data_IF_680980145102
#
_entry.id   IF_680980145102
#
_cell.length_a   1.000
_cell.length_b   1.000
_cell.length_c   1.000
_cell.angle_alpha   90.00
_cell.angle_beta   90.00
_cell.angle_gamma   90.00
#
_symmetry.space_group_name_H-M   'P 1'
#
loop_
_entity.id
_entity.type
_entity.pdbx_description
1 polymer ?
2 non-polymer ?
3 non-polymer ?
4 water ?
#
# COMPACT_ATOMS: atom_id res chain seq x y z
N UNK A 38 -19.09 4.22 -12.11
CA UNK A 38 -20.29 3.42 -11.72
C UNK A 38 -21.50 4.34 -11.50
N UNK A 39 -22.68 3.83 -11.77
CA UNK A 39 -23.92 4.54 -11.49
C UNK A 39 -24.40 4.30 -10.05
N UNK A 40 -23.67 3.47 -9.29
CA UNK A 40 -23.90 3.36 -7.84
C UNK A 40 -23.52 4.69 -7.15
N UNK A 41 -24.46 5.25 -6.38
CA UNK A 41 -24.20 6.41 -5.53
C UNK A 41 -23.39 5.95 -4.31
N UNK A 42 -22.33 6.67 -4.01
CA UNK A 42 -21.47 6.31 -2.87
C UNK A 42 -21.55 7.42 -1.83
N UNK A 43 -22.04 7.04 -0.66
CA UNK A 43 -22.25 7.95 0.45
C UNK A 43 -21.38 7.48 1.60
N UNK A 44 -20.52 8.36 2.09
CA UNK A 44 -19.76 8.08 3.29
C UNK A 44 -20.48 8.50 4.58
N UNK A 45 -20.47 7.64 5.58
CA UNK A 45 -20.96 7.94 6.93
C UNK A 45 -19.73 8.23 7.79
N UNK A 46 -19.62 9.47 8.23
CA UNK A 46 -18.46 9.87 9.01
C UNK A 46 -18.89 10.22 10.42
N UNK A 47 -17.95 10.07 11.35
CA UNK A 47 -18.15 10.45 12.72
C UNK A 47 -17.08 9.85 13.62
N UNK A 48 -17.07 10.35 14.85
CA UNK A 48 -16.07 9.92 15.83
C UNK A 48 -16.31 8.47 16.27
N UNK A 49 -15.32 7.87 16.93
CA UNK A 49 -15.44 6.51 17.50
C UNK A 49 -16.70 6.39 18.39
N UNK A 50 -17.51 5.35 18.15
CA UNK A 50 -18.77 5.10 18.81
C UNK A 50 -19.83 6.21 18.76
N UNK A 51 -19.77 7.07 17.75
CA UNK A 51 -20.84 8.02 17.49
C UNK A 51 -22.18 7.31 17.16
N UNK A 52 -22.10 6.15 16.51
CA UNK A 52 -23.33 5.43 16.14
C UNK A 52 -23.45 5.12 14.66
N UNK A 53 -22.34 5.11 13.96
CA UNK A 53 -22.32 4.96 12.51
C UNK A 53 -22.78 3.56 12.06
N UNK A 54 -22.23 2.48 12.63
CA UNK A 54 -22.68 1.13 12.23
C UNK A 54 -24.16 0.97 12.56
N UNK A 55 -24.56 1.49 13.72
CA UNK A 55 -25.94 1.38 14.15
C UNK A 55 -26.84 2.05 13.11
N UNK A 56 -26.50 3.28 12.71
CA UNK A 56 -27.31 4.07 11.77
C UNK A 56 -27.42 3.47 10.38
N UNK A 57 -26.27 3.15 9.82
CA UNK A 57 -26.19 2.55 8.51
C UNK A 57 -26.95 1.18 8.48
N UNK A 58 -26.91 0.40 9.58
CA UNK A 58 -27.64 -0.88 9.64
C UNK A 58 -29.16 -0.70 9.66
N UNK A 59 -29.63 0.38 10.26
CA UNK A 59 -31.02 0.84 10.16
C UNK A 59 -31.38 1.33 8.76
N UNK A 60 -30.59 2.28 8.24
CA UNK A 60 -30.78 2.78 6.88
C UNK A 60 -30.95 1.69 5.85
N UNK A 61 -29.99 0.77 5.81
CA UNK A 61 -29.95 -0.37 4.88
C UNK A 61 -31.34 -0.97 4.59
N UNK A 62 -32.15 -1.10 5.64
CA UNK A 62 -33.42 -1.82 5.54
C UNK A 62 -34.51 -1.06 4.77
N UNK A 63 -34.33 0.25 4.58
CA UNK A 63 -35.29 1.07 3.83
C UNK A 63 -35.54 0.62 2.39
N UNK A 64 -34.50 0.21 1.67
CA UNK A 64 -34.71 -0.36 0.34
C UNK A 64 -33.74 -1.46 0.07
N UNK A 65 -34.18 -2.39 -0.77
CA UNK A 65 -33.31 -3.39 -1.35
C UNK A 65 -32.28 -2.75 -2.29
N UNK A 66 -32.43 -1.48 -2.60
CA UNK A 66 -31.48 -0.75 -3.45
C UNK A 66 -30.28 -0.25 -2.64
N UNK A 67 -30.39 -0.37 -1.31
CA UNK A 67 -29.38 0.16 -0.40
C UNK A 67 -28.52 -0.94 0.20
N UNK A 68 -27.20 -0.78 0.06
CA UNK A 68 -26.22 -1.66 0.69
C UNK A 68 -25.22 -0.87 1.55
N UNK A 69 -24.47 -1.63 2.36
CA UNK A 69 -23.49 -1.05 3.28
C UNK A 69 -22.12 -1.72 3.14
N UNK A 70 -21.06 -0.92 3.30
CA UNK A 70 -19.72 -1.48 3.42
C UNK A 70 -19.22 -1.09 4.81
N UNK A 71 -19.28 -2.03 5.74
CA UNK A 71 -18.78 -1.73 7.09
C UNK A 71 -17.24 -1.65 7.13
N UNK A 72 -16.68 -0.98 8.13
CA UNK A 72 -15.24 -1.09 8.38
C UNK A 72 -14.98 -2.51 8.78
N UNK A 73 -13.90 -3.13 8.24
CA UNK A 73 -13.65 -4.53 8.59
C UNK A 73 -12.93 -4.64 9.92
N UNK A 74 -13.60 -4.22 11.00
CA UNK A 74 -12.94 -4.07 12.29
C UNK A 74 -12.46 -5.43 12.86
N UNK A 75 -13.22 -6.49 12.55
CA UNK A 75 -12.86 -7.86 12.93
C UNK A 75 -11.54 -8.30 12.34
N UNK A 76 -11.26 -7.89 11.10
CA UNK A 76 -9.98 -8.16 10.45
C UNK A 76 -8.85 -7.43 11.14
N UNK A 77 -9.14 -6.27 11.74
CA UNK A 77 -8.14 -5.52 12.50
C UNK A 77 -7.80 -6.12 13.87
N UNK A 78 -8.79 -6.67 14.55
CA UNK A 78 -8.55 -7.32 15.87
C UNK A 78 -8.14 -8.79 15.74
N UNK A 79 -8.23 -9.34 14.53
CA UNK A 79 -7.77 -10.68 14.28
C UNK A 79 -7.13 -10.82 12.90
N UNK A 80 -5.81 -10.61 12.87
CA UNK A 80 -5.08 -10.47 11.62
C UNK A 80 -4.93 -11.84 10.93
N UNK A 81 -5.41 -11.92 9.70
CA UNK A 81 -5.39 -13.17 8.94
C UNK A 81 -5.44 -12.94 7.44
N UNK A 82 -4.80 -13.87 6.70
CA UNK A 82 -4.80 -13.87 5.24
C UNK A 82 -6.23 -14.01 4.64
N UNK A 83 -6.36 -13.67 3.35
CA UNK A 83 -7.67 -13.61 2.66
C UNK A 83 -8.36 -12.27 2.88
N UNK A 96 -5.98 -18.08 14.94
CA UNK A 96 -6.22 -16.89 15.75
C UNK A 96 -4.98 -15.97 15.72
N UNK A 97 -5.07 -14.88 14.96
CA UNK A 97 -3.92 -14.04 14.68
C UNK A 97 -3.71 -12.87 15.59
N UNK A 98 -2.83 -11.95 15.19
CA UNK A 98 -2.53 -10.75 15.94
C UNK A 98 -3.66 -9.75 15.98
N UNK A 99 -3.66 -8.94 17.03
CA UNK A 99 -4.65 -7.93 17.19
C UNK A 99 -3.96 -6.59 16.93
N UNK A 100 -3.98 -6.13 15.68
CA UNK A 100 -3.24 -4.93 15.32
C UNK A 100 -3.93 -3.66 15.84
N UNK A 101 -5.23 -3.74 16.08
CA UNK A 101 -5.98 -2.67 16.75
C UNK A 101 -5.47 -2.44 18.17
N UNK A 102 -5.39 -3.52 18.95
CA UNK A 102 -4.79 -3.46 20.28
C UNK A 102 -3.32 -2.99 20.25
N UNK A 103 -2.54 -3.50 19.30
CA UNK A 103 -1.10 -3.16 19.24
C UNK A 103 -0.93 -1.67 19.02
N UNK A 104 -1.76 -1.11 18.13
CA UNK A 104 -1.74 0.32 17.92
C UNK A 104 -2.14 1.12 19.17
N UNK A 105 -3.25 0.75 19.82
CA UNK A 105 -3.66 1.49 21.02
C UNK A 105 -2.62 1.38 22.14
N UNK A 106 -2.04 0.19 22.31
CA UNK A 106 -1.05 -0.07 23.35
C UNK A 106 0.32 0.54 23.06
N UNK A 107 0.79 0.43 21.83
CA UNK A 107 2.10 0.96 21.47
C UNK A 107 1.99 1.80 20.21
N UNK A 108 1.34 2.98 20.30
CA UNK A 108 1.08 3.71 19.05
C UNK A 108 2.33 4.26 18.32
N UNK A 109 3.43 4.55 19.01
CA UNK A 109 4.63 4.98 18.27
C UNK A 109 5.29 3.82 17.49
N UNK A 110 5.06 2.58 17.92
CA UNK A 110 5.55 1.38 17.20
C UNK A 110 4.61 0.91 16.10
N UNK A 111 3.30 0.99 16.38
CA UNK A 111 2.33 0.26 15.54
C UNK A 111 1.36 1.10 14.72
N UNK A 112 1.35 2.41 14.92
CA UNK A 112 0.38 3.29 14.21
C UNK A 112 0.44 3.22 12.67
N UNK A 113 1.63 3.33 12.11
CA UNK A 113 1.81 3.25 10.67
C UNK A 113 1.31 1.94 10.11
N UNK A 114 1.67 0.83 10.75
CA UNK A 114 1.29 -0.50 10.31
C UNK A 114 -0.22 -0.64 10.32
N UNK A 115 -0.82 -0.33 11.47
CA UNK A 115 -2.25 -0.25 11.57
C UNK A 115 -2.91 0.66 10.49
N UNK A 116 -2.48 1.93 10.36
CA UNK A 116 -3.11 2.86 9.39
C UNK A 116 -3.04 2.34 7.96
N UNK A 117 -1.91 1.73 7.62
CA UNK A 117 -1.73 1.13 6.28
C UNK A 117 -2.68 0.00 6.07
N UNK A 118 -2.78 -0.88 7.07
CA UNK A 118 -3.66 -2.06 6.95
C UNK A 118 -5.16 -1.69 6.92
N UNK A 119 -5.52 -0.73 7.76
CA UNK A 119 -6.89 -0.24 7.85
C UNK A 119 -7.34 0.31 6.51
N UNK A 120 -6.50 1.15 5.91
CA UNK A 120 -6.86 1.76 4.64
C UNK A 120 -6.87 0.71 3.52
N UNK A 121 -5.87 -0.17 3.54
CA UNK A 121 -5.81 -1.25 2.54
C UNK A 121 -7.06 -2.12 2.59
N UNK A 122 -7.44 -2.54 3.80
CA UNK A 122 -8.63 -3.38 3.96
C UNK A 122 -9.94 -2.67 3.61
N UNK A 123 -9.99 -1.35 3.84
CA UNK A 123 -11.16 -0.56 3.43
C UNK A 123 -11.30 -0.52 1.91
N UNK A 124 -10.21 -0.19 1.22
CA UNK A 124 -10.22 -0.09 -0.23
C UNK A 124 -10.61 -1.43 -0.84
N UNK A 125 -10.05 -2.51 -0.31
CA UNK A 125 -10.43 -3.87 -0.70
C UNK A 125 -11.94 -4.07 -0.56
N UNK A 126 -12.48 -3.77 0.63
CA UNK A 126 -13.88 -4.00 0.92
C UNK A 126 -14.81 -3.17 0.05
N UNK A 127 -14.47 -1.90 -0.16
CA UNK A 127 -15.32 -0.92 -0.89
C UNK A 127 -15.37 -1.27 -2.37
N UNK A 128 -14.20 -1.60 -2.94
CA UNK A 128 -14.12 -2.05 -4.33
C UNK A 128 -14.89 -3.35 -4.59
N UNK A 129 -14.79 -4.33 -3.69
CA UNK A 129 -15.54 -5.60 -3.83
C UNK A 129 -17.05 -5.37 -3.90
N UNK A 130 -17.54 -4.50 -3.02
CA UNK A 130 -18.96 -4.16 -2.93
C UNK A 130 -19.50 -3.45 -4.15
N UNK A 131 -18.66 -2.67 -4.82
CA UNK A 131 -19.04 -2.02 -6.07
C UNK A 131 -19.11 -3.07 -7.19
N UNK A 132 -18.11 -3.95 -7.18
CA UNK A 132 -17.88 -4.87 -8.28
C UNK A 132 -19.00 -5.89 -8.38
N UNK A 133 -19.62 -6.21 -7.25
CA UNK A 133 -20.56 -7.32 -7.22
C UNK A 133 -21.99 -6.97 -6.85
N UNK A 134 -22.17 -6.09 -5.87
CA UNK A 134 -23.47 -5.88 -5.25
C UNK A 134 -24.31 -4.82 -6.00
N UNK A 135 -25.62 -4.81 -5.71
CA UNK A 135 -26.56 -3.86 -6.31
C UNK A 135 -26.59 -3.97 -7.84
N UNK A 136 -25.69 -3.21 -8.50
CA UNK A 136 -25.52 -3.18 -9.97
C UNK A 136 -26.51 -4.04 -10.76
N UNK A 137 -27.45 -3.33 -11.41
CA UNK A 137 -28.73 -3.88 -11.90
C UNK A 137 -29.89 -3.53 -10.95
N UNK A 138 -29.61 -2.76 -9.90
CA UNK A 138 -30.67 -2.22 -9.04
C UNK A 138 -31.25 -0.93 -9.61
N UNK A 139 -32.44 -0.57 -9.16
CA UNK A 139 -33.19 0.55 -9.65
C UNK A 139 -32.43 1.86 -9.45
N UNK A 140 -32.30 2.24 -8.18
CA UNK A 140 -31.50 3.39 -7.79
C UNK A 140 -30.48 2.95 -6.72
N UNK A 141 -29.38 2.28 -7.15
CA UNK A 141 -28.43 1.75 -6.15
C UNK A 141 -27.75 2.83 -5.31
N UNK A 142 -27.71 2.61 -4.00
CA UNK A 142 -26.87 3.41 -3.11
C UNK A 142 -25.97 2.48 -2.30
N UNK A 143 -24.72 2.87 -2.16
CA UNK A 143 -23.81 2.16 -1.29
C UNK A 143 -23.36 3.08 -0.16
N UNK A 144 -23.66 2.71 1.08
CA UNK A 144 -23.19 3.48 2.24
C UNK A 144 -21.88 2.94 2.78
N UNK A 145 -20.86 3.79 2.84
CA UNK A 145 -19.53 3.41 3.34
C UNK A 145 -19.47 3.78 4.80
N UNK A 146 -19.08 2.85 5.65
CA UNK A 146 -18.70 3.24 7.00
C UNK A 146 -17.31 3.83 6.93
N UNK A 147 -17.23 5.16 6.96
CA UNK A 147 -16.02 5.99 6.72
C UNK A 147 -15.42 5.84 5.32
N UNK A 148 -14.34 6.58 5.09
CA UNK A 148 -13.72 6.68 3.79
C UNK A 148 -12.20 6.72 3.91
N UNK A 149 -11.53 6.64 2.76
CA UNK A 149 -10.07 6.74 2.68
C UNK A 149 -9.63 8.13 3.13
N UNK A 150 -10.54 9.09 3.08
CA UNK A 150 -10.24 10.49 3.49
C UNK A 150 -10.22 10.66 4.98
N UNK A 151 -11.15 10.04 5.69
CA UNK A 151 -11.02 10.01 7.16
C UNK A 151 -9.82 9.16 7.64
N UNK A 152 -9.49 8.09 6.95
CA UNK A 152 -8.29 7.30 7.31
C UNK A 152 -7.07 8.24 7.38
N UNK A 153 -6.96 9.08 6.35
CA UNK A 153 -5.78 9.93 6.19
C UNK A 153 -5.81 11.25 6.92
N UNK A 154 -6.89 11.99 6.76
CA UNK A 154 -6.92 13.40 7.15
C UNK A 154 -7.46 13.58 8.59
N UNK A 155 -8.02 12.49 9.12
CA UNK A 155 -8.44 12.39 10.51
C UNK A 155 -7.49 11.52 11.30
N UNK A 156 -7.51 10.20 11.06
CA UNK A 156 -6.83 9.26 11.94
C UNK A 156 -5.31 9.30 11.81
N UNK A 157 -4.83 9.12 10.58
CA UNK A 157 -3.38 9.09 10.36
C UNK A 157 -2.77 10.42 10.69
N UNK A 158 -3.45 11.48 10.26
CA UNK A 158 -3.00 12.84 10.49
C UNK A 158 -2.86 13.13 11.99
N UNK A 159 -3.88 12.75 12.78
CA UNK A 159 -3.80 12.94 14.25
C UNK A 159 -2.60 12.20 14.85
N UNK A 160 -2.30 11.03 14.31
CA UNK A 160 -1.18 10.22 14.79
C UNK A 160 0.15 10.93 14.50
N UNK A 161 0.26 11.52 13.31
CA UNK A 161 1.45 12.28 12.95
C UNK A 161 1.57 13.50 13.86
N UNK A 162 0.45 14.18 14.07
CA UNK A 162 0.41 15.35 14.96
C UNK A 162 0.79 15.04 16.40
N UNK A 163 0.44 13.83 16.86
CA UNK A 163 0.73 13.40 18.23
C UNK A 163 2.12 12.76 18.37
N UNK A 164 2.89 12.78 17.28
CA UNK A 164 4.20 12.13 17.18
C UNK A 164 4.15 10.59 17.34
N UNK A 165 3.01 9.98 16.99
CA UNK A 165 2.87 8.52 16.99
C UNK A 165 3.37 7.90 15.69
N UNK A 166 3.48 8.74 14.68
CA UNK A 166 4.19 8.45 13.45
C UNK A 166 5.25 9.54 13.30
N UNK A 167 6.46 9.15 12.88
CA UNK A 167 7.50 10.17 12.58
C UNK A 167 7.37 10.75 11.15
N UNK A 168 8.27 11.66 10.77
CA UNK A 168 8.20 12.31 9.44
C UNK A 168 8.27 11.33 8.29
N UNK A 169 9.18 10.37 8.43
CA UNK A 169 9.39 9.35 7.41
C UNK A 169 8.15 8.49 7.25
N UNK A 170 7.62 7.98 8.35
CA UNK A 170 6.37 7.19 8.32
C UNK A 170 5.20 7.98 7.72
N UNK A 171 5.06 9.24 8.12
CA UNK A 171 3.99 10.09 7.59
C UNK A 171 4.15 10.30 6.07
N UNK A 172 5.39 10.54 5.62
CA UNK A 172 5.65 10.79 4.20
C UNK A 172 5.37 9.53 3.37
N UNK A 173 5.81 8.37 3.89
CA UNK A 173 5.51 7.08 3.27
C UNK A 173 4.02 6.80 3.17
N UNK A 174 3.33 7.00 4.28
CA UNK A 174 1.86 6.85 4.31
C UNK A 174 1.19 7.77 3.26
N UNK A 175 1.51 9.06 3.25
CA UNK A 175 0.93 9.93 2.22
C UNK A 175 1.28 9.48 0.80
N UNK A 176 2.53 9.05 0.55
CA UNK A 176 2.91 8.58 -0.81
C UNK A 176 2.07 7.34 -1.19
N UNK A 177 1.99 6.41 -0.26
CA UNK A 177 1.21 5.18 -0.39
C UNK A 177 -0.23 5.53 -0.71
N UNK A 178 -0.81 6.45 0.08
CA UNK A 178 -2.21 6.84 -0.07
C UNK A 178 -2.53 7.53 -1.40
N UNK A 179 -1.70 8.49 -1.78
CA UNK A 179 -1.80 9.17 -3.07
C UNK A 179 -1.82 8.17 -4.21
N UNK A 180 -0.88 7.23 -4.17
CA UNK A 180 -0.79 6.24 -5.26
C UNK A 180 -1.95 5.23 -5.24
N UNK A 181 -2.18 4.58 -4.11
CA UNK A 181 -3.27 3.63 -3.96
C UNK A 181 -4.58 4.23 -4.44
N UNK A 182 -4.78 5.52 -4.20
CA UNK A 182 -5.99 6.20 -4.65
C UNK A 182 -5.96 6.78 -6.08
N UNK A 183 -4.76 7.00 -6.63
CA UNK A 183 -4.64 7.39 -8.05
C UNK A 183 -5.16 6.28 -8.98
N UNK A 184 -5.03 5.03 -8.56
CA UNK A 184 -5.62 3.92 -9.29
C UNK A 184 -7.13 3.80 -8.95
N UNK A 185 -7.45 3.77 -7.66
CA UNK A 185 -8.81 3.44 -7.22
C UNK A 185 -9.57 4.67 -6.70
N UNK A 186 -9.00 5.85 -6.95
CA UNK A 186 -9.63 7.10 -6.52
C UNK A 186 -10.97 7.28 -7.22
N UNK A 187 -10.94 7.12 -8.55
CA UNK A 187 -12.07 7.43 -9.41
C UNK A 187 -13.31 6.59 -9.05
N UNK A 188 -13.08 5.29 -8.87
CA UNK A 188 -14.18 4.34 -8.74
C UNK A 188 -14.85 4.44 -7.35
N UNK A 189 -14.12 5.01 -6.41
CA UNK A 189 -14.59 5.12 -5.03
C UNK A 189 -15.05 6.54 -4.69
N UNK A 190 -15.09 7.45 -5.67
CA UNK A 190 -15.39 8.86 -5.36
C UNK A 190 -16.77 9.06 -4.74
N UNK A 191 -16.87 9.93 -3.74
CA UNK A 191 -18.12 10.03 -2.96
C UNK A 191 -19.13 10.96 -3.64
N UNK A 192 -20.41 10.58 -3.56
CA UNK A 192 -21.49 11.44 -4.03
C UNK A 192 -22.03 12.37 -2.94
N UNK A 193 -21.89 11.94 -1.69
CA UNK A 193 -22.43 12.68 -0.55
C UNK A 193 -21.75 12.16 0.70
N UNK A 194 -21.79 12.98 1.75
CA UNK A 194 -21.28 12.56 3.07
C UNK A 194 -22.37 12.74 4.11
N UNK A 195 -22.53 11.76 4.99
CA UNK A 195 -23.37 11.96 6.20
C UNK A 195 -22.48 12.05 7.42
N UNK A 196 -22.54 13.19 8.09
CA UNK A 196 -21.71 13.41 9.27
C UNK A 196 -22.56 13.20 10.50
N UNK A 197 -22.27 12.13 11.24
CA UNK A 197 -23.00 11.85 12.50
C UNK A 197 -22.23 12.52 13.60
N UNK A 198 -22.85 13.56 14.17
CA UNK A 198 -22.23 14.46 15.14
C UNK A 198 -22.62 14.00 16.55
N UNK A 199 -21.61 13.75 17.38
CA UNK A 199 -21.78 13.34 18.77
C UNK A 199 -20.64 13.99 19.52
N UNK A 200 -20.89 14.43 20.75
CA UNK A 200 -19.82 15.01 21.56
C UNK A 200 -18.77 13.99 21.93
N UNK A 201 -17.54 14.45 22.21
CA UNK A 201 -16.54 13.52 22.72
C UNK A 201 -17.03 12.73 23.96
N UNK A 202 -17.76 13.40 24.85
CA UNK A 202 -18.36 12.74 26.02
C UNK A 202 -19.40 11.66 25.65
N UNK A 203 -20.26 11.97 24.69
CA UNK A 203 -21.19 10.96 24.16
C UNK A 203 -20.44 9.73 23.61
N UNK A 204 -19.44 9.97 22.77
CA UNK A 204 -18.58 8.93 22.23
C UNK A 204 -17.88 8.11 23.30
N UNK A 205 -17.39 8.76 24.37
CA UNK A 205 -16.68 8.01 25.38
C UNK A 205 -17.63 7.02 26.09
N UNK A 206 -18.79 7.52 26.46
CA UNK A 206 -19.87 6.69 27.00
C UNK A 206 -20.21 5.48 26.14
N UNK A 207 -20.34 5.70 24.83
CA UNK A 207 -20.70 4.65 23.87
C UNK A 207 -19.58 3.63 23.64
N UNK A 208 -18.33 4.10 23.75
CA UNK A 208 -17.19 3.17 23.78
C UNK A 208 -17.40 2.17 24.92
N UNK A 209 -17.78 2.69 26.09
CA UNK A 209 -18.14 1.84 27.24
C UNK A 209 -19.33 0.93 26.95
N UNK A 210 -20.42 1.51 26.45
CA UNK A 210 -21.62 0.72 26.12
C UNK A 210 -21.26 -0.44 25.21
N UNK A 211 -20.50 -0.15 24.16
CA UNK A 211 -20.18 -1.20 23.17
C UNK A 211 -19.24 -2.28 23.71
N UNK A 212 -18.28 -1.88 24.55
CA UNK A 212 -17.38 -2.82 25.23
C UNK A 212 -16.25 -3.46 24.45
N UNK A 213 -15.83 -2.86 23.35
CA UNK A 213 -14.65 -3.37 22.61
C UNK A 213 -13.42 -3.25 23.53
N UNK A 214 -12.85 -4.39 23.93
CA UNK A 214 -11.71 -4.39 24.86
C UNK A 214 -10.60 -3.40 24.51
N UNK A 215 -10.14 -3.42 23.27
CA UNK A 215 -9.05 -2.53 22.76
C UNK A 215 -9.24 -1.03 23.04
N UNK A 216 -10.50 -0.61 23.16
CA UNK A 216 -10.87 0.82 23.23
C UNK A 216 -11.12 1.34 24.62
N UNK A 217 -11.12 0.44 25.60
CA UNK A 217 -11.60 0.85 26.93
C UNK A 217 -10.68 1.84 27.64
N UNK A 218 -9.42 1.94 27.21
CA UNK A 218 -8.50 2.91 27.78
C UNK A 218 -8.36 4.23 27.04
N UNK A 219 -9.09 4.40 25.93
CA UNK A 219 -9.00 5.65 25.18
C UNK A 219 -9.47 6.74 26.12
N UNK A 220 -8.67 7.81 26.29
CA UNK A 220 -9.04 8.94 27.12
C UNK A 220 -9.93 9.94 26.39
N UNK A 221 -10.75 10.68 27.14
CA UNK A 221 -11.55 11.76 26.54
C UNK A 221 -10.76 12.72 25.60
N UNK A 222 -9.53 13.07 25.96
CA UNK A 222 -8.80 14.05 25.15
C UNK A 222 -8.38 13.53 23.76
N UNK A 223 -8.23 12.22 23.62
CA UNK A 223 -8.01 11.60 22.30
C UNK A 223 -9.25 11.78 21.41
N UNK A 224 -10.43 11.51 21.99
CA UNK A 224 -11.72 11.73 21.31
C UNK A 224 -11.93 13.20 20.95
N UNK A 225 -11.52 14.10 21.84
CA UNK A 225 -11.56 15.56 21.56
C UNK A 225 -10.76 15.91 20.33
N UNK A 226 -9.57 15.36 20.21
CA UNK A 226 -8.70 15.62 19.07
C UNK A 226 -9.36 15.15 17.77
N UNK A 227 -10.01 13.97 17.81
CA UNK A 227 -10.66 13.42 16.60
C UNK A 227 -11.89 14.25 16.24
N UNK A 228 -12.62 14.67 17.28
CA UNK A 228 -13.74 15.55 17.12
C UNK A 228 -13.34 16.82 16.39
N UNK A 229 -12.27 17.48 16.87
CA UNK A 229 -11.84 18.77 16.26
C UNK A 229 -11.53 18.58 14.76
N UNK A 230 -10.90 17.47 14.40
CA UNK A 230 -10.59 17.22 13.00
C UNK A 230 -11.85 17.00 12.16
N UNK A 231 -12.81 16.26 12.70
CA UNK A 231 -14.11 16.09 12.06
C UNK A 231 -14.82 17.42 11.82
N UNK A 232 -14.86 18.28 12.86
CA UNK A 232 -15.55 19.56 12.74
C UNK A 232 -14.82 20.42 11.70
N UNK A 233 -13.49 20.40 11.74
CA UNK A 233 -12.73 21.21 10.81
C UNK A 233 -12.98 20.72 9.38
N UNK A 234 -13.07 19.40 9.20
CA UNK A 234 -13.31 18.84 7.86
C UNK A 234 -14.72 19.08 7.40
N UNK A 235 -15.69 18.75 8.24
CA UNK A 235 -17.03 18.55 7.76
C UNK A 235 -18.01 19.67 8.13
N UNK A 236 -17.69 20.41 9.18
CA UNK A 236 -18.54 21.52 9.65
C UNK A 236 -17.97 22.87 9.24
N UNK A 237 -16.72 23.15 9.62
CA UNK A 237 -16.07 24.40 9.29
C UNK A 237 -15.52 24.40 7.88
N UNK A 238 -15.29 23.20 7.35
CA UNK A 238 -14.70 22.97 6.02
C UNK A 238 -13.36 23.74 5.84
N UNK A 239 -12.53 23.70 6.88
CA UNK A 239 -11.23 24.35 6.88
C UNK A 239 -10.08 23.35 6.69
N UNK A 240 -10.41 22.05 6.71
CA UNK A 240 -9.43 20.99 6.43
C UNK A 240 -9.33 20.71 4.93
N UNK A 241 -8.21 21.08 4.32
CA UNK A 241 -7.97 20.89 2.87
C UNK A 241 -7.22 19.59 2.53
N UNK A 242 -7.70 18.88 1.51
CA UNK A 242 -7.16 17.59 1.10
C UNK A 242 -6.51 17.64 -0.29
N UNK A 243 -5.90 16.53 -0.70
CA UNK A 243 -5.32 16.38 -2.03
C UNK A 243 -6.35 15.97 -3.07
N UNK A 244 -7.63 16.13 -2.74
CA UNK A 244 -8.72 15.61 -3.60
C UNK A 244 -9.73 16.72 -3.82
N UNK A 245 -9.55 17.44 -4.92
CA UNK A 245 -10.29 18.70 -5.12
C UNK A 245 -11.79 18.50 -5.31
N UNK A 246 -12.20 17.32 -5.76
CA UNK A 246 -13.63 17.06 -5.96
C UNK A 246 -14.42 17.14 -4.66
N UNK A 247 -13.74 16.90 -3.53
CA UNK A 247 -14.39 16.76 -2.23
C UNK A 247 -15.00 18.06 -1.78
N UNK A 248 -14.32 19.17 -2.07
CA UNK A 248 -14.82 20.50 -1.71
C UNK A 248 -16.24 20.72 -2.24
N UNK A 249 -16.62 20.00 -3.29
CA UNK A 249 -17.95 20.07 -3.93
C UNK A 249 -19.02 19.13 -3.34
N UNK A 250 -18.59 18.15 -2.57
CA UNK A 250 -19.48 17.06 -2.15
C UNK A 250 -20.43 17.55 -1.05
N UNK A 251 -21.75 17.45 -1.25
CA UNK A 251 -22.66 17.90 -0.20
C UNK A 251 -22.57 17.05 1.08
N UNK A 252 -22.79 17.71 2.22
CA UNK A 252 -22.70 17.06 3.52
C UNK A 252 -24.02 17.26 4.28
N UNK A 253 -24.59 16.18 4.80
CA UNK A 253 -25.75 16.26 5.68
C UNK A 253 -25.24 15.99 7.06
N UNK A 254 -25.39 16.96 7.95
CA UNK A 254 -24.93 16.79 9.32
C UNK A 254 -26.13 16.42 10.19
N UNK A 255 -26.01 15.29 10.90
CA UNK A 255 -27.03 14.81 11.82
C UNK A 255 -26.50 14.79 13.25
N UNK A 256 -27.28 15.35 14.18
CA UNK A 256 -26.95 15.28 15.61
C UNK A 256 -27.43 13.97 16.21
N UNK A 257 -26.51 13.15 16.72
CA UNK A 257 -26.88 11.82 17.24
C UNK A 257 -26.57 11.67 18.72
N UNK A 258 -26.45 12.81 19.40
CA UNK A 258 -26.18 12.83 20.82
C UNK A 258 -27.26 12.20 21.67
N UNK A 259 -28.50 12.33 21.24
CA UNK A 259 -29.59 11.80 22.04
C UNK A 259 -29.68 10.26 21.93
N UNK A 260 -30.19 9.66 22.99
CA UNK A 260 -30.61 8.27 23.00
C UNK A 260 -31.48 7.99 21.75
N UNK A 261 -31.24 6.87 21.07
CA UNK A 261 -32.08 6.52 19.90
C UNK A 261 -33.54 6.17 20.21
N UNK A 262 -33.83 5.93 21.49
CA UNK A 262 -35.22 5.82 21.94
C UNK A 262 -36.03 7.05 21.46
N UNK A 263 -35.31 8.17 21.25
CA UNK A 263 -35.89 9.48 20.97
C UNK A 263 -36.06 9.82 19.49
N UNK A 264 -35.19 10.69 18.98
CA UNK A 264 -35.42 11.40 17.70
C UNK A 264 -34.89 10.74 16.40
N UNK A 265 -34.77 9.41 16.41
CA UNK A 265 -34.17 8.69 15.28
C UNK A 265 -34.97 8.66 13.97
N UNK A 266 -36.30 8.59 14.08
CA UNK A 266 -37.21 8.66 12.93
C UNK A 266 -36.92 9.83 11.99
N UNK A 267 -36.90 11.05 12.51
CA UNK A 267 -36.57 12.23 11.71
C UNK A 267 -35.25 12.05 10.92
N UNK A 268 -34.18 11.69 11.62
CA UNK A 268 -32.85 11.50 11.04
C UNK A 268 -32.86 10.62 9.77
N UNK A 269 -33.58 9.50 9.85
CA UNK A 269 -33.60 8.49 8.80
C UNK A 269 -34.30 9.02 7.56
N UNK A 270 -35.48 9.58 7.76
CA UNK A 270 -36.25 10.24 6.70
C UNK A 270 -35.42 11.33 6.03
N UNK A 271 -34.73 12.10 6.87
CA UNK A 271 -33.86 13.20 6.45
C UNK A 271 -32.69 12.74 5.53
N UNK A 272 -32.19 11.52 5.76
CA UNK A 272 -31.26 10.87 4.83
C UNK A 272 -31.98 10.48 3.53
N UNK A 273 -33.10 9.78 3.66
CA UNK A 273 -33.89 9.33 2.52
C UNK A 273 -34.05 10.46 1.49
N UNK A 274 -34.25 11.68 2.01
CA UNK A 274 -34.44 12.86 1.18
C UNK A 274 -33.17 13.60 0.72
N UNK A 275 -32.12 13.63 1.54
CA UNK A 275 -30.78 14.05 1.10
C UNK A 275 -30.35 13.30 -0.17
N UNK A 276 -30.60 11.99 -0.20
CA UNK A 276 -30.20 11.14 -1.33
C UNK A 276 -30.97 11.48 -2.61
N UNK A 277 -32.18 12.04 -2.46
CA UNK A 277 -32.99 12.49 -3.60
C UNK A 277 -32.39 13.71 -4.31
N UNK A 278 -31.66 14.52 -3.56
CA UNK A 278 -30.97 15.69 -4.09
C UNK A 278 -29.66 15.37 -4.81
N UNK A 279 -29.21 14.11 -4.78
CA UNK A 279 -27.90 13.76 -5.34
C UNK A 279 -28.00 13.17 -6.73
N UNK B 39 1.73 -6.18 -25.56
CA UNK B 39 2.70 -6.65 -26.60
C UNK B 39 4.14 -6.59 -26.08
N UNK B 40 4.39 -5.65 -25.17
CA UNK B 40 5.69 -5.51 -24.52
C UNK B 40 5.99 -6.79 -23.75
N UNK B 41 7.13 -7.39 -24.06
CA UNK B 41 7.65 -8.53 -23.32
C UNK B 41 8.30 -7.99 -22.06
N UNK B 42 8.04 -8.66 -20.95
CA UNK B 42 8.53 -8.20 -19.63
C UNK B 42 9.51 -9.24 -19.10
N UNK B 43 10.76 -8.80 -18.89
CA UNK B 43 11.83 -9.67 -18.41
C UNK B 43 12.37 -9.10 -17.11
N UNK B 44 12.38 -9.92 -16.07
CA UNK B 44 13.00 -9.51 -14.81
C UNK B 44 14.49 -9.89 -14.70
N UNK B 45 15.33 -8.93 -14.33
CA UNK B 45 16.71 -9.22 -13.98
C UNK B 45 16.72 -9.40 -12.45
N UNK B 46 17.10 -10.61 -12.02
CA UNK B 46 17.16 -10.98 -10.60
C UNK B 46 18.59 -11.31 -10.22
N UNK B 47 18.87 -11.21 -8.92
CA UNK B 47 20.19 -11.46 -8.38
C UNK B 47 20.40 -10.68 -7.10
N UNK B 48 21.44 -11.05 -6.38
CA UNK B 48 21.68 -10.55 -5.04
C UNK B 48 22.12 -9.09 -5.07
N UNK B 49 22.23 -8.50 -3.89
CA UNK B 49 22.69 -7.12 -3.75
C UNK B 49 24.09 -6.96 -4.39
N UNK B 50 24.22 -6.03 -5.34
CA UNK B 50 25.51 -5.67 -5.93
C UNK B 50 26.07 -6.79 -6.83
N UNK B 51 25.18 -7.68 -7.29
CA UNK B 51 25.57 -8.71 -8.26
C UNK B 51 26.04 -8.13 -9.60
N UNK B 52 25.51 -6.97 -9.99
CA UNK B 52 25.85 -6.28 -11.26
C UNK B 52 24.69 -6.09 -12.23
N UNK B 53 23.47 -6.10 -11.69
CA UNK B 53 22.21 -6.05 -12.48
C UNK B 53 22.03 -4.71 -13.20
N UNK B 54 22.10 -3.63 -12.46
CA UNK B 54 22.03 -2.29 -13.04
C UNK B 54 23.10 -2.08 -14.12
N UNK B 55 24.34 -2.43 -13.79
CA UNK B 55 25.47 -2.31 -14.71
C UNK B 55 25.20 -3.07 -15.99
N UNK B 56 24.88 -4.36 -15.84
CA UNK B 56 24.62 -5.22 -16.98
C UNK B 56 23.47 -4.76 -17.85
N UNK B 57 22.31 -4.54 -17.23
CA UNK B 57 21.08 -4.33 -18.02
C UNK B 57 21.08 -2.94 -18.70
N UNK B 58 21.70 -1.95 -18.07
CA UNK B 58 21.69 -0.61 -18.66
C UNK B 58 22.73 -0.45 -19.74
N UNK B 59 23.65 -1.39 -19.81
CA UNK B 59 24.56 -1.46 -20.93
C UNK B 59 23.89 -2.27 -22.04
N UNK B 60 23.40 -3.47 -21.68
CA UNK B 60 22.62 -4.35 -22.55
C UNK B 60 21.50 -3.67 -23.35
N UNK B 61 20.77 -2.75 -22.72
CA UNK B 61 19.61 -2.12 -23.33
C UNK B 61 19.97 -1.27 -24.56
N UNK B 62 21.23 -0.88 -24.64
CA UNK B 62 21.74 -0.07 -25.76
C UNK B 62 21.74 -0.79 -27.10
N UNK B 63 21.80 -2.11 -27.06
CA UNK B 63 21.80 -2.94 -28.27
C UNK B 63 20.56 -2.81 -29.16
N UNK B 64 19.44 -2.38 -28.58
CA UNK B 64 18.23 -2.24 -29.34
C UNK B 64 17.36 -1.09 -28.88
N UNK B 65 16.88 -0.30 -29.84
CA UNK B 65 16.00 0.83 -29.54
C UNK B 65 14.66 0.32 -29.00
N UNK B 66 14.40 -0.97 -29.20
CA UNK B 66 13.19 -1.63 -28.68
C UNK B 66 13.37 -2.15 -27.25
N UNK B 67 14.57 -2.00 -26.69
CA UNK B 67 14.86 -2.43 -25.30
C UNK B 67 14.95 -1.27 -24.32
N UNK B 68 14.14 -1.34 -23.28
CA UNK B 68 14.16 -0.35 -22.21
C UNK B 68 14.21 -1.03 -20.84
N UNK B 69 14.67 -0.29 -19.83
CA UNK B 69 14.80 -0.80 -18.46
C UNK B 69 13.93 0.03 -17.51
N UNK B 70 13.30 -0.63 -16.53
CA UNK B 70 12.72 0.04 -15.34
C UNK B 70 13.67 -0.18 -14.14
N UNK B 71 14.44 0.85 -13.74
CA UNK B 71 15.32 0.59 -12.60
C UNK B 71 14.59 0.47 -11.27
N UNK B 72 15.26 -0.08 -10.28
CA UNK B 72 14.67 -0.18 -8.95
C UNK B 72 14.68 1.21 -8.31
N UNK B 73 13.61 1.60 -7.62
CA UNK B 73 13.56 2.95 -7.01
C UNK B 73 14.40 3.14 -5.74
N UNK B 74 15.62 2.63 -5.74
CA UNK B 74 16.48 2.76 -4.55
C UNK B 74 16.67 4.22 -4.09
N UNK B 75 16.85 5.16 -5.03
CA UNK B 75 16.92 6.59 -4.69
C UNK B 75 15.76 7.08 -3.86
N UNK B 76 14.56 6.60 -4.19
CA UNK B 76 13.33 6.96 -3.50
C UNK B 76 13.25 6.38 -2.08
N UNK B 77 14.03 5.34 -1.83
CA UNK B 77 14.15 4.70 -0.51
C UNK B 77 15.17 5.41 0.40
N UNK B 78 16.26 5.90 -0.17
CA UNK B 78 17.25 6.60 0.64
C UNK B 78 16.90 8.10 0.88
N UNK B 79 15.87 8.60 0.19
CA UNK B 79 15.46 9.99 0.25
C UNK B 79 13.94 10.00 0.05
N UNK B 80 13.23 9.89 1.15
CA UNK B 80 11.79 9.61 1.13
C UNK B 80 11.03 10.93 0.92
N UNK B 81 10.31 11.02 -0.19
CA UNK B 81 9.55 12.23 -0.56
C UNK B 81 8.16 11.85 -1.02
N UNK B 82 7.20 12.70 -0.75
CA UNK B 82 5.88 12.55 -1.34
C UNK B 82 5.58 13.83 -2.16
N UNK B 83 4.54 13.78 -2.97
CA UNK B 83 4.27 14.85 -3.94
C UNK B 83 3.88 16.18 -3.28
N UNK B 84 4.37 17.28 -3.84
CA UNK B 84 3.99 18.60 -3.33
C UNK B 84 2.69 19.07 -3.93
N UNK B 85 1.98 19.91 -3.19
CA UNK B 85 0.80 20.58 -3.70
C UNK B 85 1.21 21.48 -4.89
N UNK B 86 0.28 21.73 -5.81
CA UNK B 86 0.53 22.44 -7.09
C UNK B 86 0.97 23.91 -6.89
N UNK B 87 0.44 24.52 -5.84
CA UNK B 87 0.80 25.90 -5.48
C UNK B 87 2.03 25.93 -4.59
N UNK B 88 2.09 25.01 -3.62
CA UNK B 88 3.22 24.97 -2.69
C UNK B 88 4.58 24.74 -3.38
N UNK B 89 4.60 23.96 -4.45
CA UNK B 89 5.86 23.63 -5.13
C UNK B 89 6.51 24.82 -5.84
N UNK B 90 5.72 25.87 -6.04
CA UNK B 90 6.21 27.06 -6.70
C UNK B 90 7.04 27.99 -5.79
N UNK B 91 6.86 27.84 -4.46
CA UNK B 91 7.62 28.69 -3.54
C UNK B 91 8.43 27.88 -2.54
N UNK B 92 8.13 26.57 -2.43
CA UNK B 92 8.83 25.72 -1.50
C UNK B 92 9.58 24.64 -2.27
N UNK B 93 10.81 24.35 -1.83
CA UNK B 93 11.66 23.36 -2.45
C UNK B 93 11.17 21.96 -2.05
N UNK B 94 11.48 20.97 -2.88
CA UNK B 94 11.18 19.60 -2.49
C UNK B 94 12.34 19.14 -1.60
N UNK B 95 12.11 19.05 -0.30
CA UNK B 95 13.18 18.81 0.69
C UNK B 95 13.67 17.36 0.73
N UNK B 96 14.95 17.17 1.10
CA UNK B 96 15.41 15.80 1.37
C UNK B 96 14.62 15.19 2.53
N UNK B 97 14.12 13.97 2.35
CA UNK B 97 13.33 13.33 3.39
C UNK B 97 14.19 12.35 4.18
N UNK B 98 13.53 11.48 4.91
CA UNK B 98 14.21 10.46 5.71
C UNK B 98 14.86 9.43 4.81
N UNK B 99 15.67 8.58 5.43
CA UNK B 99 16.33 7.51 4.71
C UNK B 99 15.82 6.17 5.22
N UNK B 100 14.79 5.60 4.59
CA UNK B 100 14.18 4.38 5.15
C UNK B 100 15.04 3.13 4.90
N UNK B 101 15.81 3.17 3.82
CA UNK B 101 16.79 2.15 3.54
C UNK B 101 17.76 2.02 4.72
N UNK B 102 18.24 3.15 5.19
CA UNK B 102 19.24 3.16 6.28
C UNK B 102 18.54 2.80 7.58
N UNK B 103 17.27 3.20 7.71
CA UNK B 103 16.57 2.96 8.98
C UNK B 103 16.37 1.46 9.13
N UNK B 104 16.04 0.81 8.01
CA UNK B 104 15.91 -0.64 7.96
C UNK B 104 17.23 -1.33 8.30
N UNK B 105 18.35 -0.90 7.71
CA UNK B 105 19.62 -1.58 8.02
C UNK B 105 20.05 -1.39 9.45
N UNK B 106 19.77 -0.21 10.01
CA UNK B 106 20.13 0.08 11.40
C UNK B 106 19.27 -0.69 12.42
N UNK B 107 17.99 -0.85 12.12
CA UNK B 107 17.04 -1.46 13.07
C UNK B 107 16.00 -2.24 12.30
N UNK B 108 16.41 -3.41 11.76
CA UNK B 108 15.49 -4.18 10.93
C UNK B 108 14.24 -4.65 11.63
N UNK B 109 14.32 -4.97 12.93
CA UNK B 109 13.14 -5.46 13.66
C UNK B 109 12.03 -4.41 13.82
N UNK B 110 12.38 -3.15 13.66
CA UNK B 110 11.44 -2.04 13.80
C UNK B 110 10.96 -1.56 12.44
N UNK B 111 11.92 -1.46 11.51
CA UNK B 111 11.71 -0.79 10.23
C UNK B 111 11.52 -1.64 8.97
N UNK B 112 11.71 -2.97 9.08
CA UNK B 112 11.63 -3.88 7.92
C UNK B 112 10.28 -3.84 7.20
N UNK B 113 9.19 -3.99 7.97
CA UNK B 113 7.85 -3.99 7.41
C UNK B 113 7.58 -2.68 6.64
N UNK B 114 7.93 -1.56 7.25
CA UNK B 114 7.72 -0.25 6.63
C UNK B 114 8.50 -0.16 5.34
N UNK B 115 9.78 -0.51 5.40
CA UNK B 115 10.62 -0.49 4.21
C UNK B 115 10.06 -1.42 3.12
N UNK B 116 9.68 -2.65 3.47
CA UNK B 116 9.31 -3.61 2.41
C UNK B 116 8.00 -3.19 1.74
N UNK B 117 7.06 -2.70 2.54
CA UNK B 117 5.81 -2.17 1.98
C UNK B 117 6.11 -1.05 0.99
N UNK B 118 6.91 -0.07 1.39
CA UNK B 118 7.27 1.04 0.51
C UNK B 118 8.07 0.62 -0.74
N UNK B 119 9.00 -0.32 -0.55
CA UNK B 119 9.81 -0.86 -1.65
C UNK B 119 8.91 -1.35 -2.77
N UNK B 120 7.91 -2.12 -2.39
CA UNK B 120 7.08 -2.81 -3.35
C UNK B 120 6.08 -1.85 -4.00
N UNK B 121 5.47 -0.98 -3.19
CA UNK B 121 4.63 0.10 -3.72
C UNK B 121 5.36 0.95 -4.76
N UNK B 122 6.58 1.39 -4.44
CA UNK B 122 7.32 2.28 -5.33
C UNK B 122 7.67 1.53 -6.61
N UNK B 123 7.88 0.22 -6.50
CA UNK B 123 8.24 -0.60 -7.66
C UNK B 123 7.08 -0.71 -8.61
N UNK B 124 5.95 -1.16 -8.07
CA UNK B 124 4.75 -1.31 -8.85
C UNK B 124 4.40 0.02 -9.55
N UNK B 125 4.53 1.14 -8.84
CA UNK B 125 4.18 2.42 -9.44
C UNK B 125 5.07 2.68 -10.65
N UNK B 126 6.37 2.47 -10.48
CA UNK B 126 7.32 2.72 -11.57
C UNK B 126 7.14 1.73 -12.73
N UNK B 127 6.92 0.45 -12.42
CA UNK B 127 6.77 -0.59 -13.46
C UNK B 127 5.52 -0.36 -14.32
N UNK B 128 4.38 -0.09 -13.68
CA UNK B 128 3.14 0.18 -14.41
C UNK B 128 3.23 1.39 -15.34
N UNK B 129 3.89 2.44 -14.89
CA UNK B 129 4.03 3.65 -15.67
C UNK B 129 4.85 3.37 -16.94
N UNK B 130 5.92 2.58 -16.85
CA UNK B 130 6.75 2.32 -18.04
C UNK B 130 6.06 1.37 -19.01
N UNK B 131 5.21 0.52 -18.44
CA UNK B 131 4.46 -0.43 -19.21
C UNK B 131 3.46 0.36 -20.03
N UNK B 132 2.90 1.39 -19.41
CA UNK B 132 1.86 2.20 -20.01
C UNK B 132 2.34 3.31 -20.93
N UNK B 133 3.58 3.77 -20.75
CA UNK B 133 4.04 4.96 -21.44
C UNK B 133 5.21 4.86 -22.39
N UNK B 134 5.88 3.71 -22.42
CA UNK B 134 7.11 3.58 -23.22
C UNK B 134 7.00 2.53 -24.34
N UNK B 135 7.96 2.56 -25.27
CA UNK B 135 8.09 1.55 -26.33
C UNK B 135 6.87 1.42 -27.26
N UNK B 136 6.09 2.49 -27.38
CA UNK B 136 4.89 2.51 -28.26
C UNK B 136 5.19 2.39 -29.79
N UNK B 137 6.47 2.47 -30.17
CA UNK B 137 6.85 2.37 -31.58
C UNK B 137 7.86 1.25 -31.88
N UNK B 138 7.96 0.28 -30.98
CA UNK B 138 8.90 -0.81 -31.15
C UNK B 138 8.26 -1.97 -31.91
N UNK B 139 9.07 -2.62 -32.76
CA UNK B 139 8.65 -3.82 -33.47
C UNK B 139 8.63 -5.04 -32.54
N UNK B 140 9.69 -5.20 -31.75
CA UNK B 140 9.77 -6.27 -30.76
C UNK B 140 10.22 -5.70 -29.40
N UNK B 141 9.30 -5.01 -28.70
CA UNK B 141 9.62 -4.27 -27.49
C UNK B 141 9.83 -5.20 -26.30
N UNK B 142 10.93 -4.97 -25.60
CA UNK B 142 11.26 -5.73 -24.41
C UNK B 142 11.50 -4.71 -23.30
N UNK B 143 10.78 -4.88 -22.19
CA UNK B 143 10.99 -4.08 -20.99
C UNK B 143 11.66 -4.94 -19.90
N UNK B 144 12.88 -4.57 -19.51
CA UNK B 144 13.60 -5.29 -18.48
C UNK B 144 13.33 -4.63 -17.16
N UNK B 145 12.88 -5.40 -16.19
CA UNK B 145 12.70 -4.89 -14.86
C UNK B 145 13.94 -5.25 -14.03
N UNK B 146 14.48 -4.28 -13.30
CA UNK B 146 15.45 -4.55 -12.27
C UNK B 146 14.65 -5.05 -11.06
N UNK B 147 14.66 -6.37 -10.89
CA UNK B 147 13.90 -7.09 -9.89
C UNK B 147 12.40 -7.00 -10.10
N UNK B 148 11.67 -7.70 -9.26
CA UNK B 148 10.25 -7.90 -9.42
C UNK B 148 9.52 -7.87 -8.07
N UNK B 149 8.19 -7.81 -8.12
CA UNK B 149 7.40 -7.91 -6.90
C UNK B 149 7.57 -9.29 -6.26
N UNK B 150 8.05 -10.27 -7.04
CA UNK B 150 8.32 -11.61 -6.50
C UNK B 150 9.57 -11.68 -5.65
N UNK B 151 10.64 -11.02 -6.08
CA UNK B 151 11.81 -10.91 -5.24
C UNK B 151 11.55 -10.09 -4.00
N UNK B 152 10.76 -9.02 -4.10
CA UNK B 152 10.35 -8.26 -2.89
C UNK B 152 9.80 -9.19 -1.82
N UNK B 153 8.87 -10.05 -2.21
CA UNK B 153 8.15 -10.92 -1.28
C UNK B 153 8.97 -12.16 -0.88
N UNK B 154 9.42 -12.90 -1.89
CA UNK B 154 9.92 -14.27 -1.68
C UNK B 154 11.39 -14.34 -1.37
N UNK B 155 12.09 -13.25 -1.65
CA UNK B 155 13.49 -13.18 -1.28
C UNK B 155 13.63 -12.28 -0.08
N UNK B 156 13.36 -11.00 -0.28
CA UNK B 156 13.73 -10.01 0.75
C UNK B 156 12.84 -10.02 1.98
N UNK B 157 11.53 -9.93 1.79
CA UNK B 157 10.62 -9.87 2.95
C UNK B 157 10.57 -11.21 3.68
N UNK B 158 10.59 -12.28 2.89
CA UNK B 158 10.58 -13.63 3.43
C UNK B 158 11.80 -13.85 4.32
N UNK B 159 12.95 -13.39 3.84
CA UNK B 159 14.15 -13.48 4.62
C UNK B 159 14.06 -12.71 5.95
N UNK B 160 13.46 -11.53 5.92
CA UNK B 160 13.27 -10.71 7.11
C UNK B 160 12.36 -11.39 8.15
N UNK B 161 11.29 -12.01 7.65
CA UNK B 161 10.41 -12.84 8.45
C UNK B 161 11.16 -14.02 9.08
N UNK B 162 11.88 -14.78 8.25
CA UNK B 162 12.68 -15.89 8.74
C UNK B 162 13.69 -15.41 9.80
N UNK B 163 14.22 -14.21 9.65
CA UNK B 163 15.16 -13.68 10.62
C UNK B 163 14.51 -13.01 11.83
N UNK B 164 13.20 -13.13 11.97
CA UNK B 164 12.42 -12.44 13.03
C UNK B 164 12.57 -10.91 13.05
N UNK B 165 12.88 -10.33 11.89
CA UNK B 165 12.90 -8.89 11.73
C UNK B 165 11.48 -8.39 11.39
N UNK B 166 10.63 -9.32 10.97
CA UNK B 166 9.21 -9.05 10.86
C UNK B 166 8.51 -10.09 11.68
N UNK B 167 7.56 -9.68 12.51
CA UNK B 167 6.79 -10.65 13.27
C UNK B 167 5.64 -11.27 12.47
N UNK B 168 4.80 -12.03 13.16
CA UNK B 168 3.77 -12.81 12.49
C UNK B 168 2.69 -11.92 11.86
N UNK B 169 2.38 -10.85 12.60
CA UNK B 169 1.35 -9.90 12.24
C UNK B 169 1.81 -9.09 11.03
N UNK B 170 3.04 -8.60 11.09
CA UNK B 170 3.63 -7.87 9.96
C UNK B 170 3.71 -8.75 8.71
N UNK B 171 4.19 -9.98 8.85
CA UNK B 171 4.27 -10.89 7.71
C UNK B 171 2.89 -11.20 7.11
N UNK B 172 1.87 -11.38 7.95
CA UNK B 172 0.53 -11.67 7.47
C UNK B 172 0.00 -10.46 6.70
N UNK B 173 0.12 -9.28 7.27
CA UNK B 173 -0.32 -8.04 6.63
C UNK B 173 0.40 -7.83 5.30
N UNK B 174 1.72 -8.00 5.31
CA UNK B 174 2.51 -7.81 4.10
C UNK B 174 2.03 -8.71 2.99
N UNK B 175 1.86 -10.01 3.30
CA UNK B 175 1.46 -10.96 2.29
C UNK B 175 0.05 -10.68 1.81
N UNK B 176 -0.80 -10.26 2.74
CA UNK B 176 -2.21 -9.97 2.43
C UNK B 176 -2.27 -8.82 1.42
N UNK B 177 -1.56 -7.74 1.73
CA UNK B 177 -1.36 -6.59 0.83
C UNK B 177 -0.78 -6.97 -0.53
N UNK B 178 0.37 -7.66 -0.49
CA UNK B 178 1.04 -8.15 -1.70
C UNK B 178 0.06 -8.96 -2.58
N UNK B 179 -0.66 -9.92 -1.99
CA UNK B 179 -1.65 -10.73 -2.73
C UNK B 179 -2.70 -9.85 -3.39
N UNK B 180 -3.24 -8.90 -2.62
CA UNK B 180 -4.37 -8.10 -3.09
C UNK B 180 -3.96 -7.28 -4.30
N UNK B 181 -2.82 -6.61 -4.18
CA UNK B 181 -2.25 -5.83 -5.26
C UNK B 181 -1.94 -6.61 -6.52
N UNK B 182 -1.45 -7.83 -6.38
CA UNK B 182 -1.19 -8.64 -7.58
C UNK B 182 -2.46 -9.07 -8.30
N UNK B 183 -3.47 -9.43 -7.52
CA UNK B 183 -4.77 -9.76 -8.09
C UNK B 183 -5.40 -8.56 -8.82
N UNK B 184 -5.18 -7.35 -8.32
CA UNK B 184 -5.74 -6.14 -8.94
C UNK B 184 -5.30 -5.88 -10.38
N UNK B 185 -4.06 -6.23 -10.69
CA UNK B 185 -3.58 -6.18 -12.06
C UNK B 185 -3.89 -7.52 -12.69
N UNK B 186 -4.10 -7.52 -13.99
CA UNK B 186 -4.49 -8.74 -14.65
C UNK B 186 -3.26 -9.56 -14.88
N UNK B 187 -2.76 -9.48 -16.10
CA UNK B 187 -1.49 -10.08 -16.40
C UNK B 187 -0.51 -8.94 -16.65
N UNK B 188 -0.84 -7.73 -16.22
CA UNK B 188 -0.08 -6.56 -16.69
C UNK B 188 1.39 -6.57 -16.26
N UNK B 189 1.68 -6.95 -15.02
CA UNK B 189 3.09 -7.09 -14.58
C UNK B 189 3.70 -8.48 -14.77
N UNK B 190 2.90 -9.46 -15.20
CA UNK B 190 3.32 -10.84 -15.33
C UNK B 190 4.53 -10.95 -16.22
N UNK B 191 5.46 -11.79 -15.82
CA UNK B 191 6.74 -11.89 -16.49
C UNK B 191 6.67 -12.89 -17.61
N UNK B 192 7.41 -12.58 -18.66
CA UNK B 192 7.62 -13.47 -19.80
C UNK B 192 8.89 -14.29 -19.64
N UNK B 193 9.81 -13.83 -18.79
CA UNK B 193 11.11 -14.48 -18.66
C UNK B 193 11.86 -13.86 -17.50
N UNK B 194 12.80 -14.62 -16.94
CA UNK B 194 13.67 -14.10 -15.88
C UNK B 194 15.10 -14.38 -16.27
N UNK B 195 15.95 -13.39 -16.04
CA UNK B 195 17.36 -13.52 -16.20
C UNK B 195 17.97 -13.42 -14.82
N UNK B 196 18.57 -14.52 -14.40
CA UNK B 196 19.17 -14.57 -13.09
C UNK B 196 20.68 -14.38 -13.22
N UNK B 197 21.15 -13.27 -12.65
CA UNK B 197 22.59 -12.99 -12.55
C UNK B 197 23.13 -13.56 -11.28
N UNK B 198 23.89 -14.63 -11.41
CA UNK B 198 24.34 -15.38 -10.27
C UNK B 198 25.77 -14.96 -9.95
N UNK B 199 25.95 -14.44 -8.75
CA UNK B 199 27.27 -14.06 -8.23
C UNK B 199 27.37 -14.63 -6.82
N UNK B 200 28.56 -15.04 -6.42
CA UNK B 200 28.76 -15.54 -5.05
C UNK B 200 28.48 -14.47 -3.99
N UNK B 201 28.11 -14.89 -2.76
CA UNK B 201 28.00 -13.90 -1.68
C UNK B 201 29.27 -13.05 -1.55
N UNK B 202 30.43 -13.70 -1.69
CA UNK B 202 31.73 -13.01 -1.59
C UNK B 202 31.93 -11.95 -2.67
N UNK B 203 31.60 -12.28 -3.92
CA UNK B 203 31.58 -11.29 -4.99
C UNK B 203 30.66 -10.09 -4.69
N UNK B 204 29.42 -10.38 -4.24
CA UNK B 204 28.49 -9.33 -3.87
C UNK B 204 29.02 -8.44 -2.75
N UNK B 205 29.66 -9.04 -1.76
CA UNK B 205 30.18 -8.27 -0.65
C UNK B 205 31.27 -7.26 -1.13
N UNK B 206 32.12 -7.74 -2.02
CA UNK B 206 33.17 -6.93 -2.64
C UNK B 206 32.53 -5.83 -3.47
N UNK B 207 31.59 -6.19 -4.32
CA UNK B 207 30.86 -5.19 -5.13
C UNK B 207 30.05 -4.14 -4.35
N UNK B 208 29.56 -4.52 -3.16
CA UNK B 208 28.91 -3.53 -2.26
C UNK B 208 29.92 -2.46 -1.86
N UNK B 209 31.12 -2.91 -1.49
CA UNK B 209 32.23 -2.03 -1.18
C UNK B 209 32.65 -1.16 -2.39
N UNK B 210 32.82 -1.75 -3.57
CA UNK B 210 33.14 -0.98 -4.80
C UNK B 210 32.15 0.13 -5.03
N UNK B 211 30.86 -0.21 -4.96
CA UNK B 211 29.80 0.77 -5.23
C UNK B 211 29.74 1.89 -4.17
N UNK B 212 29.96 1.53 -2.91
CA UNK B 212 30.04 2.50 -1.83
C UNK B 212 28.74 3.14 -1.37
N UNK B 213 27.60 2.44 -1.47
CA UNK B 213 26.37 2.96 -0.83
C UNK B 213 26.53 2.92 0.67
N UNK B 214 26.41 4.11 1.28
CA UNK B 214 26.65 4.32 2.70
C UNK B 214 25.87 3.37 3.59
N UNK B 215 24.58 3.24 3.26
CA UNK B 215 23.60 2.38 3.96
C UNK B 215 23.97 0.88 3.99
N UNK B 216 24.76 0.43 3.01
CA UNK B 216 25.08 -0.99 2.83
C UNK B 216 26.45 -1.43 3.36
N UNK B 217 27.23 -0.50 3.91
CA UNK B 217 28.63 -0.84 4.27
C UNK B 217 28.76 -1.77 5.48
N UNK B 218 27.71 -1.85 6.30
CA UNK B 218 27.67 -2.77 7.43
C UNK B 218 27.10 -4.16 7.15
N UNK B 219 26.68 -4.43 5.91
CA UNK B 219 26.10 -5.74 5.57
C UNK B 219 27.11 -6.88 5.69
N UNK B 220 26.83 -7.89 6.54
CA UNK B 220 27.80 -8.97 6.63
C UNK B 220 27.56 -10.04 5.63
N UNK B 221 28.60 -10.81 5.37
CA UNK B 221 28.53 -11.92 4.44
C UNK B 221 27.35 -12.88 4.71
N UNK B 222 27.09 -13.15 5.99
CA UNK B 222 25.98 -14.03 6.43
C UNK B 222 24.60 -13.58 5.91
N UNK B 223 24.40 -12.27 5.81
CA UNK B 223 23.17 -11.72 5.30
C UNK B 223 23.05 -11.97 3.79
N UNK B 224 24.15 -11.76 3.06
CA UNK B 224 24.18 -12.00 1.61
C UNK B 224 24.03 -13.49 1.27
N UNK B 225 24.57 -14.33 2.13
CA UNK B 225 24.48 -15.78 1.94
C UNK B 225 23.02 -16.24 2.06
N UNK B 226 22.31 -15.69 3.03
CA UNK B 226 20.89 -15.96 3.17
C UNK B 226 20.08 -15.57 1.95
N UNK B 227 20.35 -14.38 1.42
CA UNK B 227 19.71 -13.93 0.19
C UNK B 227 20.12 -14.77 -1.01
N UNK B 228 21.39 -15.17 -1.04
CA UNK B 228 21.88 -16.09 -2.08
C UNK B 228 21.09 -17.40 -2.12
N UNK B 229 20.95 -18.04 -0.97
CA UNK B 229 20.20 -19.29 -0.86
C UNK B 229 18.77 -19.18 -1.37
N UNK B 230 18.10 -18.06 -1.09
CA UNK B 230 16.71 -17.86 -1.50
C UNK B 230 16.66 -17.74 -2.99
N UNK B 231 17.64 -17.05 -3.57
CA UNK B 231 17.69 -16.88 -5.03
C UNK B 231 17.91 -18.24 -5.68
N UNK B 232 18.80 -19.04 -5.11
CA UNK B 232 19.11 -20.36 -5.66
C UNK B 232 17.90 -21.28 -5.62
N UNK B 233 17.19 -21.28 -4.49
CA UNK B 233 15.96 -22.08 -4.35
C UNK B 233 14.91 -21.66 -5.35
N UNK B 234 14.73 -20.36 -5.50
CA UNK B 234 13.70 -19.83 -6.40
C UNK B 234 14.07 -20.04 -7.86
N UNK B 235 15.31 -19.74 -8.22
CA UNK B 235 15.60 -19.59 -9.64
C UNK B 235 16.47 -20.65 -10.27
N UNK B 236 17.16 -21.39 -9.42
CA UNK B 236 18.13 -22.36 -9.90
C UNK B 236 17.60 -23.77 -9.64
N UNK B 237 17.34 -24.06 -8.37
CA UNK B 237 16.79 -25.37 -8.00
C UNK B 237 15.29 -25.41 -8.24
N UNK B 238 14.66 -24.22 -8.23
CA UNK B 238 13.25 -24.06 -8.54
C UNK B 238 12.34 -24.83 -7.57
N UNK B 239 12.74 -24.89 -6.32
CA UNK B 239 12.00 -25.62 -5.29
C UNK B 239 11.06 -24.70 -4.52
N UNK B 240 11.22 -23.39 -4.71
CA UNK B 240 10.47 -22.42 -3.93
C UNK B 240 9.05 -22.29 -4.48
N UNK B 241 8.06 -22.45 -3.60
CA UNK B 241 6.65 -22.31 -3.96
C UNK B 241 6.17 -20.89 -3.67
N UNK B 242 5.42 -20.33 -4.62
CA UNK B 242 4.88 -18.98 -4.52
C UNK B 242 3.39 -19.06 -4.75
N UNK B 243 2.68 -17.99 -4.43
CA UNK B 243 1.25 -17.91 -4.69
C UNK B 243 0.92 -17.63 -6.15
N UNK B 244 1.92 -17.65 -7.03
CA UNK B 244 1.75 -17.27 -8.44
C UNK B 244 2.20 -18.39 -9.39
N UNK B 245 1.24 -19.21 -9.82
CA UNK B 245 1.53 -20.53 -10.38
C UNK B 245 2.20 -20.49 -11.74
N UNK B 246 1.94 -19.43 -12.50
CA UNK B 246 2.58 -19.29 -13.81
C UNK B 246 4.10 -19.26 -13.67
N UNK B 247 4.59 -18.78 -12.52
CA UNK B 247 6.04 -18.66 -12.28
C UNK B 247 6.74 -20.01 -12.30
N UNK B 248 6.01 -21.07 -11.97
CA UNK B 248 6.58 -22.41 -12.01
C UNK B 248 7.05 -22.74 -13.44
N UNK B 249 6.46 -22.07 -14.43
CA UNK B 249 6.72 -22.35 -15.83
C UNK B 249 7.42 -21.23 -16.62
N UNK B 250 7.58 -20.05 -16.02
CA UNK B 250 8.33 -18.96 -16.67
C UNK B 250 9.77 -19.40 -16.97
N UNK B 251 10.23 -19.18 -18.22
CA UNK B 251 11.60 -19.52 -18.59
C UNK B 251 12.61 -18.67 -17.82
N UNK B 252 13.71 -19.29 -17.41
CA UNK B 252 14.76 -18.62 -16.62
C UNK B 252 16.12 -18.83 -17.29
N UNK B 253 16.84 -17.74 -17.52
CA UNK B 253 18.20 -17.80 -18.01
C UNK B 253 19.15 -17.47 -16.85
N UNK B 254 20.04 -18.39 -16.49
CA UNK B 254 20.97 -18.16 -15.39
C UNK B 254 22.33 -17.78 -15.95
N UNK B 255 22.88 -16.67 -15.49
CA UNK B 255 24.17 -16.21 -16.01
C UNK B 255 25.14 -15.97 -14.87
N UNK B 256 26.33 -16.57 -14.95
CA UNK B 256 27.33 -16.36 -13.90
C UNK B 256 27.99 -15.00 -14.17
N UNK B 257 27.93 -14.10 -13.18
CA UNK B 257 28.50 -12.74 -13.34
C UNK B 257 29.69 -12.50 -12.40
N UNK B 258 30.30 -13.58 -11.92
CA UNK B 258 31.46 -13.44 -11.03
C UNK B 258 32.67 -12.79 -11.68
N UNK B 259 32.87 -12.98 -12.99
CA UNK B 259 34.08 -12.46 -13.67
C UNK B 259 34.00 -10.96 -13.82
N UNK B 260 35.15 -10.35 -14.07
CA UNK B 260 35.23 -8.94 -14.41
C UNK B 260 34.39 -8.75 -15.63
N UNK B 261 33.78 -7.58 -15.73
CA UNK B 261 32.78 -7.28 -16.75
C UNK B 261 33.24 -7.57 -18.18
N UNK B 262 34.47 -7.17 -18.53
CA UNK B 262 34.98 -7.40 -19.91
C UNK B 262 35.10 -8.89 -20.24
N UNK B 263 35.26 -9.72 -19.21
CA UNK B 263 35.68 -11.10 -19.45
C UNK B 263 34.58 -11.97 -20.06
N UNK B 264 33.34 -11.75 -19.66
CA UNK B 264 32.25 -12.63 -20.11
C UNK B 264 31.12 -11.93 -20.82
N UNK B 265 31.20 -10.61 -20.99
CA UNK B 265 30.09 -9.82 -21.53
C UNK B 265 29.58 -10.30 -22.89
N UNK B 266 30.49 -10.67 -23.78
CA UNK B 266 30.12 -11.11 -25.12
C UNK B 266 29.20 -12.33 -25.06
N UNK B 267 29.64 -13.34 -24.32
CA UNK B 267 28.87 -14.57 -24.22
C UNK B 267 27.55 -14.36 -23.49
N UNK B 268 27.53 -13.44 -22.52
CA UNK B 268 26.30 -13.03 -21.82
C UNK B 268 25.28 -12.41 -22.77
N UNK B 269 25.75 -11.50 -23.62
CA UNK B 269 24.86 -10.88 -24.60
C UNK B 269 24.33 -11.95 -25.56
N UNK B 270 25.20 -12.82 -26.03
CA UNK B 270 24.80 -13.93 -26.92
C UNK B 270 23.75 -14.84 -26.29
N UNK B 271 23.96 -15.19 -25.02
CA UNK B 271 23.00 -15.98 -24.28
C UNK B 271 21.67 -15.27 -24.09
N UNK B 272 21.71 -13.96 -23.80
CA UNK B 272 20.49 -13.19 -23.63
C UNK B 272 19.67 -13.17 -24.93
N UNK B 273 20.36 -12.92 -26.05
CA UNK B 273 19.68 -12.82 -27.34
C UNK B 273 19.07 -14.16 -27.74
N UNK B 274 19.78 -15.25 -27.49
CA UNK B 274 19.26 -16.56 -27.81
C UNK B 274 18.03 -16.84 -26.95
N UNK B 275 18.11 -16.47 -25.67
CA UNK B 275 17.01 -16.63 -24.71
C UNK B 275 15.76 -15.83 -25.14
N UNK B 276 15.94 -14.59 -25.57
CA UNK B 276 14.80 -13.77 -26.01
C UNK B 276 14.09 -14.34 -27.23
N UNK B 277 14.86 -14.92 -28.14
CA UNK B 277 14.32 -15.61 -29.33
C UNK B 277 13.30 -16.70 -29.02
N UNK B 278 13.43 -17.32 -27.84
CA UNK B 278 12.59 -18.43 -27.42
C UNK B 278 11.30 -17.99 -26.75
N UNK B 279 11.21 -16.71 -26.41
CA UNK B 279 10.04 -16.18 -25.71
C UNK B 279 8.89 -15.82 -26.64
#
# INVERSE_FOLDING_TARGET
MGSSHHHHHHSGLVPRGSHMATPPKRSSPSFSASSEGTRIKKISIEGNIAAGKSTFVNILKQLSEDWEVVPEPVARWSNVQSTQDEFEELTMSQKNGGNVLQMMYEKPERWSFTFQTYACLSRIRAQLASLNGKLKDAEKPVLFFERSVYSDRYIFASNLYESESMNETEWTIYQDWHDWMNNQFGQSLELDGIIYLQATPETCLHRIYLRGRNEEQGIPLEYLEKLHYKHESWLLHRTLKTNFDYLQEVPILTLDVNEDFKDKYESLVEKVKEFLSTL
MGSSHHHHHHSGLVPRGSHMATPPKRSSPSFSASSEGTRIKKISIEGNIAAGKSTFVNILKQLSEDWEVVPEPVARWSNVQSTQDEFEELTMSQKNGGNVLQMMYEKPERWSFTFQTYACLSRIRAQLASLNGKLKDAEKPVLFFERSVYSDRYIFASNLYESESMNETEWTIYQDWHDWMNNQFGQSLELDGIIYLQATPETCLHRIYLRGRNEEQGIPLEYLEKLHYKHESWLLHRTLKTNFDYLQEVPILTLDVNEDFKDKYESLVEKVKEFLSTL
#
